data_IF_812456450809
#
_entry.id   IF_812456450809
#
_cell.length_a   1.000
_cell.length_b   1.000
_cell.length_c   1.000
_cell.angle_alpha   90.00
_cell.angle_beta   90.00
_cell.angle_gamma   90.00
#
_symmetry.space_group_name_H-M   'P 1'
#
loop_
_entity.id
_entity.type
_entity.pdbx_description
1 polymer ?
#
# COMPACT_ATOMS: atom_id res chain seq x y z
N UNK A 1 4.03 -13.17 -12.26
CA UNK A 1 3.70 -11.76 -11.67
C UNK A 1 2.46 -11.68 -11.17
N UNK A 2 2.18 -11.87 -9.61
CA UNK A 2 1.23 -11.87 -9.01
C UNK A 2 1.05 -11.02 -8.58
N UNK A 3 -0.26 -10.39 -8.09
CA UNK A 3 -0.91 -9.44 -7.24
C UNK A 3 -1.61 -9.59 -6.07
N UNK A 4 -0.47 -9.22 -4.89
CA UNK A 4 -1.20 -9.91 -3.75
C UNK A 4 -2.31 -8.75 -3.27
N UNK A 5 -3.94 -9.23 -3.08
CA UNK A 5 -4.51 -7.92 -2.49
C UNK A 5 -5.14 -8.14 -1.31
N UNK A 6 -4.29 -9.33 -0.28
CA UNK A 6 -4.05 -9.14 0.95
C UNK A 6 -3.49 -7.65 1.60
N UNK A 7 -2.60 -7.06 0.80
CA UNK A 7 -1.76 -5.80 0.75
C UNK A 7 -2.66 -4.73 1.43
N UNK A 8 -3.72 -4.39 1.25
CA UNK A 8 -4.86 -3.30 1.73
C UNK A 8 -4.98 -3.78 3.28
N UNK A 9 -5.33 -4.94 3.01
CA UNK A 9 -5.71 -5.12 4.61
C UNK A 9 -4.37 -5.64 5.43
N UNK A 10 -3.20 -5.87 5.25
CA UNK A 10 -1.89 -5.47 6.31
C UNK A 10 -1.82 -4.16 6.73
N UNK A 11 -2.40 -3.43 5.80
CA UNK A 11 -2.43 -1.71 5.83
C UNK A 11 -3.60 -1.53 7.56
N UNK A 12 -4.59 -2.03 7.14
CA UNK A 12 -5.64 -2.25 8.09
C UNK A 12 -5.24 -2.34 9.04
N UNK A 13 -5.06 -3.58 9.07
CA UNK A 13 -4.11 -4.35 10.76
C UNK A 13 -3.19 -3.84 11.01
N UNK A 14 -2.17 -2.78 10.34
CA UNK A 14 -1.35 -2.32 10.77
C UNK A 14 -2.20 -0.79 12.06
N UNK A 15 -3.04 -0.54 11.03
CA UNK A 15 -3.60 0.69 11.64
C UNK A 15 -4.09 0.21 13.16
N UNK A 16 -4.73 -0.49 12.54
CA UNK A 16 -5.76 -1.43 14.02
C UNK A 16 -4.84 -1.49 15.46
N UNK A 17 -3.56 -2.31 14.89
CA UNK A 17 -2.30 -2.74 15.89
C UNK A 17 -2.19 -1.57 16.68
N UNK A 18 -2.38 -0.10 16.55
CA UNK A 18 -2.11 0.74 17.03
C UNK A 18 -3.05 1.28 18.44
N UNK A 19 -4.07 0.63 18.66
CA UNK A 19 -5.43 0.93 19.28
C UNK A 19 -5.49 -0.23 20.31
N UNK A 20 -5.87 0.28 21.87
CA UNK A 20 -6.68 -0.75 22.52
C UNK A 20 -8.05 -1.14 21.86
N UNK A 21 -8.04 -2.82 22.04
CA UNK A 21 -9.59 -3.28 21.83
C UNK A 21 -10.71 -2.60 22.82
N UNK A 22 -11.71 -1.98 22.09
CA UNK A 22 -12.59 -1.56 23.16
C UNK A 22 -13.81 -0.92 22.18
N UNK A 23 -15.01 -1.19 22.60
CA UNK A 23 -16.37 -0.49 22.12
C UNK A 23 -16.61 0.44 22.37
N UNK A 24 -15.50 1.73 22.74
CA UNK A 24 -15.94 3.14 22.37
C UNK A 24 -15.58 2.97 20.66
N UNK A 25 -16.30 4.47 20.87
CA UNK A 25 -16.23 5.31 19.30
C UNK A 25 -14.43 5.88 19.28
N UNK A 26 -14.29 6.78 20.21
CA UNK A 26 -12.99 7.13 20.43
C UNK A 26 -11.95 6.26 20.98
N UNK A 27 -10.62 6.03 19.69
CA UNK A 27 -9.77 4.83 19.95
C UNK A 27 -9.03 5.61 21.15
N UNK A 28 -8.37 4.99 21.76
CA UNK A 28 -7.11 4.81 22.92
C UNK A 28 -6.38 4.27 22.19
N UNK A 29 -4.78 5.19 22.33
CA UNK A 29 -3.75 4.68 21.93
C UNK A 29 -3.33 3.12 22.75
N UNK A 30 -2.80 2.00 22.03
CA UNK A 30 -2.00 1.36 23.24
C UNK A 30 -0.61 1.84 23.71
N UNK A 31 -0.18 2.58 23.23
CA UNK A 31 0.68 3.04 23.07
C UNK A 31 1.36 4.72 23.41
N UNK A 32 0.27 5.38 24.20
CA UNK A 32 -0.29 6.64 23.73
C UNK A 32 1.08 7.52 23.98
N UNK A 33 1.71 7.33 25.08
CA UNK A 33 3.03 8.62 25.58
C UNK A 33 3.95 8.03 25.37
N UNK A 34 4.35 7.51 24.41
CA UNK A 34 5.60 6.70 23.88
C UNK A 34 6.53 7.67 22.63
N UNK A 35 7.87 7.70 22.87
CA UNK A 35 8.08 8.08 21.62
C UNK A 35 7.85 7.99 19.74
N UNK A 36 8.03 9.05 19.73
CA UNK A 36 6.91 8.62 17.66
C UNK A 36 7.86 7.68 17.21
N UNK A 37 9.25 7.38 17.20
CA UNK A 37 9.92 6.37 16.35
C UNK A 37 9.77 5.12 17.07
N UNK A 38 9.36 5.13 18.33
CA UNK A 38 9.03 3.65 18.98
C UNK A 38 7.86 2.91 18.23
N UNK A 39 6.87 3.84 18.09
CA UNK A 39 5.49 3.65 17.49
C UNK A 39 5.76 2.97 16.26
N UNK A 40 6.25 3.61 15.22
CA UNK A 40 6.78 3.68 14.15
C UNK A 40 7.44 1.81 14.51
N UNK A 41 8.02 1.90 15.01
CA UNK A 41 9.04 0.53 14.88
C UNK A 41 8.30 -0.63 15.32
N UNK A 42 6.88 -0.01 15.95
CA UNK A 42 6.52 -1.33 16.74
C UNK A 42 4.90 -1.76 15.46
N UNK A 43 4.49 -0.87 15.02
CA UNK A 43 3.59 -1.19 13.46
C UNK A 43 4.25 -1.79 12.81
N UNK A 44 5.41 -1.19 11.79
CA UNK A 44 6.22 -1.75 11.15
C UNK A 44 6.47 -3.03 11.40
N UNK A 45 6.99 -3.17 12.64
CA UNK A 45 7.55 -4.59 13.39
C UNK A 45 6.34 -5.80 13.28
N UNK A 46 4.71 -5.33 13.91
CA UNK A 46 3.75 -6.05 13.48
C UNK A 46 3.18 -6.49 12.16
N UNK A 47 3.31 -5.92 11.41
CA UNK A 47 2.72 -5.92 10.11
C UNK A 47 3.73 -6.47 9.23
N UNK A 48 5.12 -6.13 9.21
CA UNK A 48 6.07 -7.65 8.57
C UNK A 48 5.92 -8.88 9.26
N UNK A 49 5.79 -8.94 10.81
CA UNK A 49 5.63 -10.37 11.27
C UNK A 49 4.41 -10.94 10.92
N UNK A 50 2.68 -10.14 10.24
CA UNK A 50 1.95 -10.44 9.86
C UNK A 50 2.13 -10.92 8.29
N UNK A 51 2.88 -10.12 7.57
CA UNK A 51 3.08 -10.38 6.34
C UNK A 51 4.12 -11.44 5.92
N UNK A 52 5.34 -11.56 6.70
CA UNK A 52 5.76 -13.06 7.03
C UNK A 52 4.95 -14.20 7.59
N UNK A 53 4.02 -14.25 8.20
CA UNK A 53 3.36 -15.28 8.63
C UNK A 53 2.20 -15.89 7.31
N UNK A 54 1.34 -14.29 7.29
CA UNK A 54 0.76 -14.97 5.64
C UNK A 54 1.34 -15.48 4.85
N UNK A 55 2.62 -14.97 4.61
CA UNK A 55 3.94 -15.88 3.61
C UNK A 55 3.68 -17.47 3.92
N UNK A 56 4.31 -17.50 4.73
CA UNK A 56 4.78 -18.98 5.12
C UNK A 56 3.18 -20.51 5.52
N UNK A 57 2.07 -19.36 6.19
CA UNK A 57 0.78 -20.22 6.43
C UNK A 57 0.39 -20.45 5.30
N UNK A 58 0.08 -19.33 4.11
CA UNK A 58 -0.84 -18.92 3.09
C UNK A 58 -0.15 -19.40 2.06
N UNK A 59 0.62 -18.36 1.55
CA UNK A 59 1.30 -18.43 0.29
C UNK A 59 2.28 -19.66 -0.30
N UNK A 60 2.76 -19.43 0.58
CA UNK A 60 4.48 -21.10 0.61
C UNK A 60 3.86 -22.45 -0.06
N UNK A 61 2.46 -22.40 0.46
CA UNK A 61 1.77 -23.99 0.33
C UNK A 61 1.40 -23.70 -1.23
N UNK A 62 0.71 -21.75 -1.31
CA UNK A 62 0.09 -22.35 -2.89
C UNK A 62 0.51 -21.52 -3.95
N UNK A 63 2.33 -21.67 -3.97
CA UNK A 63 3.18 -21.19 -4.88
C UNK A 63 2.60 -22.12 -6.53
N UNK A 64 2.12 -23.30 -6.36
CA UNK A 64 2.54 -24.14 -7.77
C UNK A 64 0.44 -23.54 -7.91
N UNK A 65 -0.09 -23.06 -7.33
CA UNK A 65 -1.70 -22.36 -7.64
C UNK A 65 -1.35 -21.75 -9.22
N UNK A 66 -2.13 -21.45 -9.94
CA UNK A 66 -2.59 -20.67 -11.20
C UNK A 66 -2.37 -19.10 -10.45
N UNK A 67 -2.20 -17.98 -11.68
CA UNK A 67 -2.38 -16.83 -10.93
C UNK A 67 -3.53 -16.43 -10.64
N UNK A 68 -4.83 -17.02 -10.96
CA UNK A 68 -5.91 -16.62 -10.84
C UNK A 68 -6.08 -17.35 -9.31
N UNK A 69 -5.93 -18.59 -8.80
CA UNK A 69 -6.24 -19.20 -7.25
C UNK A 69 -5.09 -18.55 -6.62
N UNK A 70 -4.57 -17.40 -6.46
CA UNK A 70 -3.16 -16.77 -6.03
C UNK A 70 -4.19 -15.39 -5.43
N UNK A 71 -4.95 -14.93 -6.66
CA UNK A 71 -5.66 -13.58 -6.61
C UNK A 71 -6.49 -14.20 -5.42
N UNK A 72 -7.68 -15.24 -5.79
CA UNK A 72 -8.45 -15.68 -4.99
C UNK A 72 -8.43 -16.10 -3.26
N UNK A 73 -7.05 -16.82 -3.34
CA UNK A 73 -6.07 -16.90 -1.93
C UNK A 73 -6.05 -15.58 -1.22
N UNK A 74 -5.61 -14.58 -1.94
CA UNK A 74 -5.12 -13.22 -1.25
C UNK A 74 -6.20 -12.57 -0.53
N UNK A 75 -7.34 -12.43 -1.63
CA UNK A 75 -8.65 -11.56 -1.18
C UNK A 75 -9.24 -12.29 0.09
N UNK A 76 -9.28 -13.89 0.04
CA UNK A 76 -9.77 -14.54 1.14
C UNK A 76 -8.88 -14.41 2.21
N UNK A 77 -7.48 -14.23 2.14
CA UNK A 77 -6.56 -13.89 3.36
C UNK A 77 -7.16 -12.15 3.78
N UNK A 78 -6.96 -11.77 2.87
CA UNK A 78 -7.72 -10.13 3.76
C UNK A 78 -8.82 -10.19 4.40
N UNK A 79 -10.04 -10.78 3.52
CA UNK A 79 -11.36 -11.09 4.11
C UNK A 79 -11.36 -11.97 5.40
N UNK A 80 -10.55 -12.70 5.89
CA UNK A 80 -9.88 -13.05 7.14
C UNK A 80 -9.57 -11.81 8.04
N UNK A 81 -8.70 -11.53 7.30
CA UNK A 81 -7.81 -10.34 8.44
C UNK A 81 -9.39 -9.37 8.81
N UNK A 82 -9.84 -8.92 7.86
CA UNK A 82 -11.22 -7.42 8.34
C UNK A 82 -12.07 -8.58 9.07
N UNK A 83 -12.39 -9.82 8.91
CA UNK A 83 -13.48 -10.30 10.23
C UNK A 83 -12.23 -10.60 11.20
N UNK A 84 -11.49 -10.64 11.57
CA UNK A 84 -11.07 -10.27 12.71
C UNK A 84 -10.76 -9.27 13.49
N UNK A 85 -10.82 -8.34 12.93
CA UNK A 85 -10.24 -6.82 12.75
C UNK A 85 -11.89 -6.48 13.59
N UNK A 86 -13.05 -7.39 13.11
CA UNK A 86 -14.41 -7.26 13.84
C UNK A 86 -14.82 -7.86 14.35
N UNK A 87 -14.29 -8.78 14.98
CA UNK A 87 -14.75 -9.92 16.11
C UNK A 87 -13.17 -9.15 17.31
N UNK A 88 -12.30 -8.55 17.21
CA UNK A 88 -11.94 -7.97 18.22
C UNK A 88 -11.82 -6.63 18.58
N UNK A 89 -12.56 -5.65 17.22
CA UNK A 89 -12.47 -4.31 17.65
C UNK A 89 -13.96 -3.71 17.74
N UNK A 90 -14.69 -4.75 16.54
CA UNK A 90 -16.18 -4.29 16.69
C UNK A 90 -16.24 -3.53 14.79
N UNK A 91 -17.29 -3.61 14.49
CA UNK A 91 -17.28 -3.19 13.01
C UNK A 91 -17.73 -1.50 12.81
N UNK A 92 -17.82 -0.74 14.21
CA UNK A 92 -18.36 0.51 13.85
C UNK A 92 -16.81 1.02 13.82
N UNK A 93 -17.13 2.49 12.80
CA UNK A 93 -15.64 2.71 12.50
C UNK A 93 -15.45 4.00 13.91
N UNK A 94 -14.11 4.24 13.98
CA UNK A 94 -13.23 4.31 15.20
C UNK A 94 -12.71 5.52 15.01
N UNK A 95 -12.52 6.80 15.73
CA UNK A 95 -11.70 7.93 16.01
C UNK A 95 -10.73 7.68 16.45
N UNK A 96 -8.89 7.93 15.78
CA UNK A 96 -7.76 8.07 16.19
C UNK A 96 -7.18 8.96 15.90
N UNK A 97 -7.13 10.07 16.86
CA UNK A 97 -6.06 11.30 16.56
C UNK A 97 -4.91 10.72 17.04
N UNK A 98 -3.95 10.17 15.88
CA UNK A 98 -2.93 10.35 16.31
C UNK A 98 -1.71 11.22 15.92
N UNK A 99 -1.15 12.09 16.28
CA UNK A 99 -0.03 12.83 16.41
C UNK A 99 -0.57 14.70 15.53
N UNK A 100 -1.70 14.51 16.65
CA UNK A 100 -2.70 15.67 16.83
C UNK A 100 -2.13 17.33 16.10
N UNK A 101 -0.52 17.14 16.62
CA UNK A 101 0.63 18.27 16.18
C UNK A 101 1.13 18.11 14.58
N UNK A 102 0.87 16.86 14.47
CA UNK A 102 1.29 17.29 12.56
C UNK A 102 0.03 17.49 11.79
N UNK A 103 -0.98 17.89 12.16
CA UNK A 103 -1.99 18.64 11.49
C UNK A 103 -2.24 20.31 11.72
N UNK A 104 -0.99 20.92 12.01
CA UNK A 104 -1.15 21.75 12.59
C UNK A 104 -0.46 22.83 10.94
N UNK A 105 -1.26 23.76 10.68
CA UNK A 105 -0.55 24.39 9.25
C UNK A 105 0.31 25.33 9.21
N UNK A 106 1.32 25.19 8.05
CA UNK A 106 2.63 25.93 8.04
C UNK A 106 1.93 26.96 6.75
N UNK A 107 2.79 28.17 7.04
CA UNK A 107 2.01 29.16 5.78
C UNK A 107 3.47 28.95 5.09
N UNK A 108 3.27 28.68 3.78
CA UNK A 108 4.64 28.70 3.12
C UNK A 108 4.48 30.15 2.15
N UNK A 109 3.35 30.54 1.95
CA UNK A 109 3.64 32.21 1.10
C UNK A 109 2.38 33.02 2.04
N UNK A 110 2.47 34.26 1.16
CA UNK A 110 0.92 34.94 1.68
C UNK A 110 0.01 34.59 1.33
N UNK A 111 -0.68 33.83 1.49
CA UNK A 111 -2.00 33.32 1.43
C UNK A 111 -2.14 31.73 0.55
N UNK A 112 -1.02 31.08 0.87
CA UNK A 112 -0.95 29.58 0.72
C UNK A 112 -0.33 28.59 2.16
N UNK A 113 -1.60 27.92 2.74
CA UNK A 113 -1.31 27.17 3.63
C UNK A 113 -1.29 25.39 3.32
N UNK A 114 -0.15 25.04 4.43
CA UNK A 114 -0.19 23.52 3.85
C UNK A 114 -0.03 22.74 5.05
N UNK A 115 -0.32 21.50 5.25
CA UNK A 115 -0.88 21.13 6.39
C UNK A 115 0.71 20.58 6.81
N UNK A 116 1.52 20.64 7.92
CA UNK A 116 2.57 19.99 8.02
C UNK A 116 2.83 18.13 7.81
N UNK A 117 1.64 18.01 8.16
CA UNK A 117 1.39 15.89 7.05
C UNK A 117 1.69 15.99 6.70
N UNK A 118 1.25 16.92 5.56
CA UNK A 118 1.33 16.99 3.53
C UNK A 118 2.69 16.76 3.20
N UNK A 119 3.49 17.67 4.34
CA UNK A 119 4.90 18.11 3.67
C UNK A 119 5.66 16.46 4.52
N UNK A 120 5.22 15.80 5.40
CA UNK A 120 5.93 15.06 6.27
C UNK A 120 5.54 13.78 5.23
N UNK A 121 4.51 14.05 4.80
CA UNK A 121 3.83 12.53 4.00
C UNK A 121 4.70 12.41 2.68
N UNK A 122 4.58 13.29 2.04
CA UNK A 122 5.92 13.90 1.04
C UNK A 122 7.43 13.03 1.04
N UNK A 123 7.97 13.77 2.39
CA UNK A 123 8.98 13.62 2.32
C UNK A 123 9.53 11.96 2.77
N UNK A 124 8.63 11.83 3.93
CA UNK A 124 8.49 10.28 3.54
C UNK A 124 8.53 9.57 2.27
N UNK A 125 7.80 9.88 1.77
CA UNK A 125 7.03 8.94 0.35
C UNK A 125 8.94 9.22 0.07
N UNK A 126 9.43 10.17 -0.34
CA UNK A 126 10.62 10.25 -1.81
C UNK A 126 11.82 9.36 -0.71
N UNK A 127 12.02 9.68 0.45
CA UNK A 127 13.00 8.33 1.43
C UNK A 127 12.41 7.39 0.97
N UNK A 128 11.31 6.76 1.54
CA UNK A 128 10.99 5.18 1.60
C UNK A 128 11.15 4.73 -0.23
N UNK A 129 10.73 5.89 -1.23
CA UNK A 129 10.93 5.12 -2.65
C UNK A 129 12.60 5.43 -2.92
N UNK A 130 13.65 6.47 -3.11
CA UNK A 130 14.97 6.36 -2.42
C UNK A 130 15.02 5.35 -2.07
N UNK A 131 14.88 4.71 -0.78
CA UNK A 131 15.57 3.60 -0.41
C UNK A 131 15.34 2.62 -0.99
N UNK A 132 14.47 2.12 -1.60
CA UNK A 132 13.99 1.29 -2.01
C UNK A 132 14.78 0.87 -3.60
N UNK A 133 14.59 1.97 -3.80
CA UNK A 133 15.30 1.99 -5.13
C UNK A 133 16.64 1.80 -5.23
N UNK A 134 17.79 1.99 -4.20
CA UNK A 134 18.96 1.84 -3.47
C UNK A 134 18.69 0.90 -3.22
N UNK A 135 18.19 0.02 -2.55
CA UNK A 135 18.01 -1.14 -1.83
C UNK A 135 17.86 -2.18 -2.83
N UNK A 136 17.50 -2.08 -4.39
CA UNK A 136 16.48 -3.50 -5.23
C UNK A 136 17.81 -2.70 -6.16
N UNK A 137 18.77 -1.52 -6.01
CA UNK A 137 20.09 -1.66 -7.30
C UNK A 137 20.96 -1.88 -6.69
N UNK A 138 21.50 -1.50 -5.16
CA UNK A 138 23.10 -1.69 -4.78
C UNK A 138 22.83 -3.25 -3.92
N UNK A 139 21.84 -3.74 -3.89
CA UNK A 139 22.03 -5.08 -2.53
C UNK A 139 22.02 -6.20 -3.61
N UNK A 140 22.73 -6.98 -2.82
CA UNK A 140 22.60 -8.17 -3.25
C UNK A 140 21.77 -9.33 -3.65
N UNK A 141 21.06 -8.82 -2.65
CA UNK A 141 19.25 -9.10 -2.07
C UNK A 141 18.69 -8.55 -3.42
N UNK A 142 18.63 -7.74 -3.34
CA UNK A 142 17.85 -6.53 -4.37
C UNK A 142 18.44 -6.88 -5.85
N UNK A 143 19.39 -7.15 -5.95
CA UNK A 143 20.04 -7.64 -7.87
C UNK A 143 18.81 -9.46 -7.92
N UNK A 144 18.84 -10.13 -6.80
CA UNK A 144 18.46 -11.62 -6.39
C UNK A 144 16.99 -11.22 -6.94
N UNK A 145 16.39 -9.87 -6.28
CA UNK A 145 15.17 -9.84 -6.47
C UNK A 145 14.41 -9.32 -7.62
N UNK A 146 15.18 -8.67 -8.49
CA UNK A 146 14.91 -8.44 -9.93
C UNK A 146 15.19 -9.52 -10.59
N UNK A 147 15.90 -10.18 -10.57
CA UNK A 147 16.74 -11.04 -11.63
C UNK A 147 15.40 -12.26 -11.51
N UNK A 148 14.90 -12.53 -10.29
CA UNK A 148 13.00 -13.27 -10.43
C UNK A 148 12.27 -12.53 -10.37
N UNK A 149 12.41 -11.47 -10.33
CA UNK A 149 11.19 -11.30 -11.05
C UNK A 149 11.35 -10.99 -12.69
N UNK A 150 12.55 -11.05 -13.61
CA UNK A 150 12.14 -11.11 -14.82
C UNK A 150 12.19 -12.38 -14.82
N UNK A 151 12.69 -13.29 -14.71
CA UNK A 151 12.87 -14.83 -15.13
C UNK A 151 12.91 -15.40 -13.68
N UNK A 152 12.07 -16.32 -13.27
CA UNK A 152 12.16 -16.62 -11.47
C UNK A 152 12.97 -18.15 -12.09
N UNK A 153 12.22 -18.60 -12.93
CA UNK A 153 12.90 -20.63 -13.32
C UNK A 153 14.39 -20.40 -13.24
N UNK A 154 15.21 -18.89 -14.67
CA UNK A 154 16.37 -18.99 -14.97
C UNK A 154 17.46 -18.34 -13.56
N UNK A 155 16.75 -17.61 -12.91
CA UNK A 155 17.19 -17.18 -11.55
C UNK A 155 17.40 -18.33 -10.83
N UNK A 156 16.23 -19.30 -10.59
CA UNK A 156 17.01 -20.82 -9.89
C UNK A 156 17.63 -21.46 -10.22
N UNK A 157 17.53 -21.55 -11.10
CA UNK A 157 19.28 -21.99 -12.16
C UNK A 157 20.32 -21.69 -11.56
N UNK A 158 20.21 -20.21 -11.62
CA UNK A 158 21.81 -19.65 -11.23
C UNK A 158 21.67 -19.58 -9.36
N UNK A 159 21.30 -20.10 -8.89
CA UNK A 159 21.49 -20.66 -7.55
C UNK A 159 20.67 -19.63 -6.22
N UNK A 160 19.64 -18.63 -6.94
CA UNK A 160 18.75 -17.88 -6.06
C UNK A 160 18.07 -19.02 -5.96
N UNK A 161 18.03 -18.37 -4.08
CA UNK A 161 17.02 -18.98 -3.11
C UNK A 161 15.45 -18.45 -3.36
N UNK A 162 14.14 -18.75 -4.22
CA UNK A 162 13.20 -17.87 -4.83
C UNK A 162 12.06 -18.39 -3.42
N UNK A 163 12.60 -19.29 -2.47
CA UNK A 163 11.67 -18.87 -1.03
C UNK A 163 12.29 -17.81 -0.49
N UNK A 164 13.33 -17.59 -0.44
CA UNK A 164 13.50 -16.20 0.82
C UNK A 164 13.50 -15.05 -0.79
N UNK A 165 13.90 -14.51 -1.70
CA UNK A 165 13.10 -13.43 -2.31
C UNK A 165 11.88 -13.22 -1.84
N UNK A 166 10.83 -14.43 -2.32
CA UNK A 166 9.64 -14.36 -2.18
C UNK A 166 9.75 -13.66 -0.56
N UNK A 167 10.11 -14.44 0.31
CA UNK A 167 9.61 -13.52 1.98
C UNK A 167 10.11 -12.45 1.75
N UNK A 168 11.49 -12.14 1.70
CA UNK A 168 11.89 -11.21 1.74
C UNK A 168 11.15 -9.92 0.76
N UNK A 169 10.70 -10.00 0.07
CA UNK A 169 9.47 -9.14 -0.56
C UNK A 169 8.17 -8.92 0.21
N UNK A 170 7.71 -10.34 1.08
CA UNK A 170 6.74 -9.63 1.85
C UNK A 170 7.31 -9.31 2.69
N UNK A 171 8.33 -9.14 3.47
CA UNK A 171 8.78 -7.81 4.45
C UNK A 171 9.25 -6.71 4.10
N UNK A 172 9.54 -6.73 3.31
CA UNK A 172 9.30 -5.19 2.25
C UNK A 172 7.93 -4.47 2.19
N UNK A 173 7.50 -5.39 1.70
CA UNK A 173 5.56 -4.80 1.50
C UNK A 173 5.23 -4.78 2.65
N UNK A 174 5.36 -5.34 3.92
CA UNK A 174 4.94 -5.24 4.65
C UNK A 174 5.13 -4.11 5.65
N UNK A 175 6.48 -3.78 5.57
CA UNK A 175 7.54 -2.58 6.21
C UNK A 175 6.71 -1.34 5.79
N UNK A 176 6.64 -1.16 4.17
CA UNK A 176 6.11 -0.08 3.83
C UNK A 176 4.60 -0.34 4.07
N UNK A 177 3.57 -1.20 3.83
CA UNK A 177 2.47 -1.22 4.44
C UNK A 177 2.41 -0.42 5.78
N UNK A 178 2.78 -0.44 6.97
CA UNK A 178 3.07 -0.48 8.10
C UNK A 178 3.58 0.94 8.15
N UNK A 179 4.23 1.44 7.93
CA UNK A 179 4.74 2.84 7.21
C UNK A 179 3.29 3.54 7.01
N UNK A 180 2.57 3.41 5.66
CA UNK A 180 1.66 4.35 5.08
C UNK A 180 0.46 3.81 5.80
N UNK A 181 0.48 2.58 6.86
CA UNK A 181 -0.97 2.70 8.21
C UNK A 181 -0.69 3.68 8.58
N UNK A 182 0.30 4.35 9.19
CA UNK A 182 0.67 5.18 9.99
C UNK A 182 0.07 6.77 9.50
N UNK A 183 0.69 6.84 8.63
CA UNK A 183 0.54 8.11 7.29
C UNK A 183 -1.07 8.39 6.80
N UNK A 184 -1.52 7.10 6.63
CA UNK A 184 -3.43 7.22 6.30
C UNK A 184 -4.32 7.50 7.21
N UNK A 185 -3.84 6.60 8.91
CA UNK A 185 -4.62 7.02 10.16
C UNK A 185 -4.69 8.42 10.23
N UNK A 186 -3.50 9.15 10.56
CA UNK A 186 -3.23 10.55 10.52
C UNK A 186 -3.95 11.34 9.79
N UNK A 187 -3.92 11.25 8.97
CA UNK A 187 -4.41 11.88 7.65
C UNK A 187 -5.85 12.15 7.55
N UNK A 188 -6.35 10.86 7.74
CA UNK A 188 -7.93 10.47 7.73
C UNK A 188 -9.13 10.35 9.04
N UNK A 189 -8.25 10.50 10.12
CA UNK A 189 -8.18 10.32 11.39
C UNK A 189 -9.28 9.18 12.09
N UNK A 190 -9.63 8.49 11.05
CA UNK A 190 -10.59 7.60 11.60
C UNK A 190 -10.52 5.61 10.40
N UNK A 191 -10.30 5.17 11.37
CA UNK A 191 -10.23 3.76 11.53
C UNK A 191 -11.58 3.01 10.67
N UNK A 192 -11.65 2.62 9.77
CA UNK A 192 -12.54 1.61 9.32
C UNK A 192 -11.83 0.05 8.83
N UNK A 193 -12.97 -1.03 9.51
CA UNK A 193 -11.82 -2.41 9.16
C UNK A 193 -12.39 -2.94 7.57
N UNK A 194 -12.97 -2.22 6.78
CA UNK A 194 -12.61 -2.18 5.31
C UNK A 194 -11.91 -1.33 4.21
N UNK A 195 -11.36 -0.43 5.42
CA UNK A 195 -10.47 0.65 4.75
C UNK A 195 -9.12 0.42 3.38
N UNK A 196 -8.97 -1.12 3.85
CA UNK A 196 -7.78 -1.60 3.50
C UNK A 196 -8.50 -1.85 1.84
N UNK A 197 -9.66 -2.15 1.23
CA UNK A 197 -9.98 -2.71 -0.31
C UNK A 197 -10.51 -1.39 -0.69
N UNK A 198 -10.15 -0.21 -0.71
CA UNK A 198 -10.28 0.91 -1.58
C UNK A 198 -8.83 1.13 -2.05
N UNK A 199 -7.86 1.46 -1.04
CA UNK A 199 -6.47 1.93 -0.57
C UNK A 199 -6.02 0.80 -1.85
N UNK A 200 -6.60 -0.90 -1.70
CA UNK A 200 -5.66 -1.52 -2.71
C UNK A 200 -6.30 -1.32 -3.95
N UNK A 201 -7.40 -1.18 -4.33
CA UNK A 201 -7.83 -0.83 -5.18
C UNK A 201 -7.13 0.34 -6.66
N UNK A 202 -6.40 1.50 -5.58
CA UNK A 202 -5.94 2.77 -5.63
C UNK A 202 -4.78 2.05 -6.43
N UNK A 203 -4.08 1.63 -5.54
CA UNK A 203 -2.70 0.35 -6.15
C UNK A 203 -2.70 -0.42 -6.93
N UNK A 204 -3.70 -0.83 -6.97
CA UNK A 204 -3.91 -1.90 -8.28
C UNK A 204 -3.73 -0.79 -9.56
N UNK A 205 -4.91 0.14 -9.44
CA UNK A 205 -5.16 0.64 -11.09
C UNK A 205 -4.07 1.64 -10.98
N UNK A 206 -3.64 2.41 -10.00
CA UNK A 206 -2.03 3.29 -9.99
C UNK A 206 -0.88 2.04 -10.83
N UNK A 207 -1.02 1.04 -10.39
CA UNK A 207 0.02 -0.27 -10.90
C UNK A 207 -0.17 -0.43 -12.42
N UNK A 208 -0.95 -1.16 -12.79
CA UNK A 208 -2.02 -1.07 -13.85
C UNK A 208 -1.63 -0.31 -14.90
N UNK A 209 -1.94 1.42 -14.40
CA UNK A 209 -1.56 2.19 -15.72
C UNK A 209 -0.49 2.95 -15.72
N UNK A 210 0.60 2.73 -14.27
CA UNK A 210 1.68 2.84 -15.05
C UNK A 210 2.43 2.06 -15.55
N UNK A 211 2.35 0.50 -15.94
CA UNK A 211 2.51 -0.46 -16.39
C UNK A 211 3.19 -1.44 -15.70
N UNK A 212 2.36 -2.56 -15.48
CA UNK A 212 2.80 -3.84 -15.00
C UNK A 212 4.35 -4.04 -14.93
N UNK A 213 5.21 -4.45 -13.46
CA UNK A 213 6.27 -5.13 -13.40
C UNK A 213 7.46 -3.68 -14.17
N UNK A 214 7.31 -2.38 -13.53
CA UNK A 214 8.33 -1.06 -13.55
C UNK A 214 7.70 -0.44 -12.54
N UNK A 215 8.98 -0.58 -11.76
CA UNK A 215 8.99 0.63 -10.36
C UNK A 215 9.14 1.58 -11.07
N UNK A 216 9.49 2.03 -11.44
CA UNK A 216 9.00 3.50 -12.36
C UNK A 216 7.35 3.86 -13.19
N UNK A 217 7.05 2.79 -13.47
CA UNK A 217 5.67 3.00 -14.18
C UNK A 217 5.01 2.95 -12.57
N UNK A 218 4.74 2.08 -11.67
CA UNK A 218 4.13 2.22 -10.78
C UNK A 218 4.33 3.19 -9.76
N UNK A 219 5.00 4.38 -9.82
CA UNK A 219 5.52 5.70 -8.96
C UNK A 219 4.87 6.32 -10.15
N UNK A 220 5.02 6.48 -11.30
CA UNK A 220 4.39 7.31 -12.47
C UNK A 220 2.76 7.24 -12.67
N UNK A 221 2.15 6.05 -12.62
CA UNK A 221 0.86 5.76 -12.34
C UNK A 221 0.28 6.17 -11.09
N UNK A 222 0.90 5.86 -9.99
CA UNK A 222 0.50 6.58 -8.60
C UNK A 222 0.38 7.78 -8.73
N UNK A 223 1.67 9.00 -9.18
CA UNK A 223 0.99 10.26 -8.73
C UNK A 223 0.25 10.59 -9.90
N UNK A 224 0.15 9.87 -11.49
CA UNK A 224 -1.15 10.45 -11.81
C UNK A 224 -2.64 9.94 -11.51
N UNK A 225 -2.40 9.15 -11.04
CA UNK A 225 -4.36 8.26 -10.21
C UNK A 225 -4.19 9.81 -9.11
N UNK A 226 -3.54 9.79 -8.28
CA UNK A 226 -3.57 11.36 -7.03
C UNK A 226 -3.68 12.47 -7.97
N UNK A 227 -2.90 13.30 -8.74
CA UNK A 227 -3.59 14.58 -9.76
C UNK A 227 -4.58 14.30 -9.92
N UNK A 228 -5.25 13.04 -10.74
CA UNK A 228 -6.54 13.11 -11.25
C UNK A 228 -7.61 12.75 -10.05
N UNK A 229 -7.35 11.94 -9.16
CA UNK A 229 -8.26 12.67 -8.31
C UNK A 229 -8.39 13.92 -7.39
N UNK A 230 -7.28 14.38 -7.31
CA UNK A 230 -7.23 15.81 -6.71
C UNK A 230 -8.34 17.21 -7.67
N UNK A 231 -7.74 16.51 -8.74
CA UNK A 231 -8.52 17.81 -9.87
C UNK A 231 -9.85 17.62 -9.70
N UNK A 232 -10.60 15.93 -9.48
CA UNK A 232 -12.02 15.69 -10.05
C UNK A 232 -12.38 16.24 -8.49
N UNK A 233 -11.60 16.32 -7.74
CA UNK A 233 -12.13 16.76 -6.02
C UNK A 233 -12.22 18.19 -5.96
N UNK A 234 -11.48 18.46 -7.27
CA UNK A 234 -11.63 20.38 -7.04
C UNK A 234 -13.20 21.03 -8.15
N UNK A 235 -12.90 19.92 -9.13
CA UNK A 235 -13.96 20.12 -10.32
C UNK A 235 -15.60 19.53 -9.72
N UNK A 236 -15.55 18.93 -9.40
CA UNK A 236 -16.93 18.40 -8.99
C UNK A 236 -17.71 18.89 -8.20
N UNK A 237 -18.75 19.54 -8.33
CA UNK A 237 -19.97 19.85 -7.50
C UNK A 237 -20.07 18.84 -5.42
N UNK A 238 -20.27 19.96 -4.57
CA UNK A 238 -20.43 19.23 -3.65
C UNK A 238 -21.22 17.72 -3.34
N UNK A 239 -22.44 17.84 -4.52
CA UNK A 239 -23.48 16.89 -4.34
C UNK A 239 -22.93 15.51 -5.04
N UNK A 240 -21.98 15.76 -6.20
CA UNK A 240 -21.04 14.41 -6.71
C UNK A 240 -19.98 14.42 -6.00
N UNK A 241 -19.35 14.86 -5.05
CA UNK A 241 -18.02 14.58 -4.38
C UNK A 241 -18.04 13.07 -3.87
N UNK A 242 -19.42 12.73 -3.93
CA UNK A 242 -19.51 11.39 -3.51
C UNK A 242 -19.11 10.08 -4.75
N UNK A 243 -18.98 11.02 -5.99
CA UNK A 243 -18.88 9.58 -6.73
C UNK A 243 -17.27 9.79 -7.40
N UNK A 244 -16.45 10.68 -6.82
CA UNK A 244 -14.85 11.15 -7.27
C UNK A 244 -14.32 9.57 -7.85
N UNK A 245 -13.83 9.00 -6.88
CA UNK A 245 -13.71 7.39 -6.56
C UNK A 245 -14.03 6.61 -7.74
N UNK A 246 -15.70 6.94 -8.45
CA UNK A 246 -15.79 6.01 -9.51
C UNK A 246 -15.83 6.72 -10.78
N UNK A 247 -15.69 8.30 -10.42
CA UNK A 247 -15.16 8.82 -12.12
C UNK A 247 -13.76 8.59 -12.48
N UNK A 248 -12.92 8.30 -11.31
CA UNK A 248 -11.70 8.17 -11.70
C UNK A 248 -11.37 6.25 -12.11
N UNK A 249 -12.30 5.69 -11.61
CA UNK A 249 -12.25 4.39 -12.02
C UNK A 249 -12.75 4.47 -13.42
N UNK A 250 -13.31 5.29 -13.81
CA UNK A 250 -13.88 5.53 -15.44
C UNK A 250 -13.16 6.03 -16.17
N UNK A 251 -12.05 7.18 -15.57
CA UNK A 251 -11.58 7.52 -16.45
C UNK A 251 -9.75 6.94 -16.50
N UNK A 252 -10.19 5.75 -15.56
CA UNK A 252 -8.61 4.55 -15.76
C UNK A 252 -9.26 3.50 -16.43
N UNK A 253 -10.22 3.16 -16.95
CA UNK A 253 -11.01 2.31 -17.78
C UNK A 253 -10.71 2.77 -19.25
N UNK A 254 -10.98 3.97 -19.48
CA UNK A 254 -10.92 4.62 -20.47
C UNK A 254 -8.97 5.03 -20.97
N UNK A 255 -8.51 4.94 -20.10
CA UNK A 255 -7.03 5.38 -20.53
C UNK A 255 -6.05 3.58 -21.25
N UNK A 256 -6.68 2.65 -20.25
CA UNK A 256 -6.62 1.32 -20.46
C UNK A 256 -6.83 0.60 -21.38
N UNK A 257 -8.60 1.19 -22.25
CA UNK A 257 -8.75 0.94 -23.12
C UNK A 257 -7.94 1.91 -24.61
N UNK A 258 -7.96 3.17 -24.64
CA UNK A 258 -6.80 3.42 -25.42
C UNK A 258 -5.26 3.09 -25.25
N UNK A 259 -4.36 2.79 -23.99
CA UNK A 259 -3.31 2.23 -24.27
C UNK A 259 -3.15 1.16 -22.96
N UNK A 260 -3.90 -0.14 -23.99
CA UNK A 260 -3.34 -1.67 -22.80
C UNK A 260 -2.14 -1.89 -22.35
N UNK A 261 -1.20 -1.22 -22.36
CA UNK A 261 0.43 -1.22 -21.90
C UNK A 261 0.73 -0.31 -20.84
N UNK A 262 -0.14 0.21 -20.90
CA UNK A 262 0.07 1.48 -19.42
C UNK A 262 0.87 2.54 -20.22
N UNK A 263 1.39 3.78 -19.08
CA UNK A 263 2.04 4.91 -19.55
C UNK A 263 3.55 4.62 -19.45
N UNK A 264 3.84 3.71 -18.91
CA UNK A 264 6.01 3.98 -18.98
C UNK A 264 5.70 1.88 -19.44
N UNK A 265 6.15 1.69 -20.83
CA UNK A 265 6.72 0.66 -21.70
C UNK A 265 7.58 -0.10 -20.79
N UNK A 266 7.17 -1.43 -20.38
CA UNK A 266 8.10 -2.50 -19.77
C UNK A 266 8.93 -2.90 -20.87
N UNK A 267 10.45 -3.53 -21.27
CA UNK A 267 10.91 -3.79 -22.15
C UNK A 267 10.34 -5.35 -22.54
N UNK A 268 10.03 -6.11 -21.30
CA UNK A 268 8.83 -7.21 -22.00
C UNK A 268 8.01 -6.77 -22.79
N UNK A 269 7.38 -5.66 -22.81
CA UNK A 269 6.32 -5.19 -23.29
C UNK A 269 6.55 -4.93 -25.09
N UNK A 270 8.33 -4.15 -25.24
CA UNK A 270 8.52 -4.20 -26.55
C UNK A 270 9.18 -5.14 -27.37
N UNK A 271 9.25 -6.99 -26.41
CA UNK A 271 9.85 -7.94 -26.96
C UNK A 271 8.43 -8.51 -27.89
N UNK A 272 7.09 -8.06 -27.51
CA UNK A 272 6.02 -9.12 -27.88
C UNK A 272 5.60 -7.78 -29.07
N UNK A 273 5.73 -6.93 -29.63
CA UNK A 273 5.25 -5.70 -30.87
C UNK A 273 6.79 -6.23 -31.85
#
# INVERSE_FOLDING_TARGET
>A
RLINFAHGDFITVGAYALIVPSSAVTATLLIGDFHPALLVLCIVGIVVMLAILSYFVVFQHAQKSSPATMMIISFALGYTLQNIIVMIYGGRPKAAGIWSDLTGQVQISSGVSVQLLQLVTIAVTWILLIALVLFLKRTRVGIQMRAAAEDFRMARMLGVNGKNVIALAFILSGGLAGIMSLLFVTQTGVLKFSMGVPIMLFFFIATVIGGMGSLVGSVVGGYSVGIVSVILSAILPEELRGFRDTCVFILVIIVLLARPQGLVLTKAAKERV
#
